data_IF_842484446430
#
_entry.id   IF_842484446430
#
_cell.length_a   1.000
_cell.length_b   1.000
_cell.length_c   1.000
_cell.angle_alpha   90.00
_cell.angle_beta   90.00
_cell.angle_gamma   90.00
#
_symmetry.space_group_name_H-M   'P 1'
#
loop_
_entity.id
_entity.type
_entity.pdbx_description
1 polymer ?
#
# COMPACT_ATOMS: atom_id res chain seq x y z
N UNK A 1 41.33 -7.12 -52.64
CA UNK A 1 39.85 -7.76 -51.86
C UNK A 1 40.46 -6.52 -49.93
N UNK A 2 39.69 -5.79 -49.92
CA UNK A 2 39.38 -4.92 -48.73
C UNK A 2 38.14 -5.20 -48.29
N UNK A 3 37.61 -6.26 -47.58
CA UNK A 3 36.68 -6.97 -46.40
C UNK A 3 36.26 -5.15 -45.74
N UNK A 4 35.15 -4.54 -45.70
CA UNK A 4 34.62 -3.69 -45.01
C UNK A 4 33.37 -4.59 -44.03
N UNK A 5 33.74 -4.39 -43.11
CA UNK A 5 33.37 -5.38 -41.67
C UNK A 5 31.68 -4.32 -41.20
N UNK A 6 31.09 -4.33 -41.71
CA UNK A 6 29.66 -3.02 -41.41
C UNK A 6 29.39 -3.67 -40.22
N UNK A 7 29.65 -3.32 -38.69
CA UNK A 7 28.72 -3.64 -37.42
C UNK A 7 27.93 -2.66 -37.27
N UNK A 8 26.82 -3.19 -37.84
CA UNK A 8 25.54 -2.68 -37.70
C UNK A 8 25.59 -3.12 -36.04
N UNK A 9 25.06 -2.41 -35.16
CA UNK A 9 25.15 -2.42 -33.92
C UNK A 9 23.70 -1.48 -33.83
N UNK A 10 22.69 -3.07 -33.99
CA UNK A 10 21.09 -2.53 -33.79
C UNK A 10 21.70 -1.84 -32.33
N UNK A 11 21.39 -0.58 -31.95
CA UNK A 11 20.74 -0.24 -30.67
C UNK A 11 19.27 -0.27 -30.35
N UNK A 12 18.73 -1.37 -30.09
CA UNK A 12 17.69 -1.97 -29.67
C UNK A 12 16.70 -0.15 -29.02
N UNK A 13 15.66 0.06 -29.73
CA UNK A 13 15.13 1.46 -29.45
C UNK A 13 14.35 1.02 -28.51
N UNK A 14 14.67 2.08 -27.31
CA UNK A 14 14.05 1.74 -25.73
C UNK A 14 12.67 1.89 -26.37
N UNK A 15 11.39 0.91 -25.58
CA UNK A 15 9.95 1.15 -26.22
C UNK A 15 9.90 2.47 -25.39
N UNK A 16 8.64 3.14 -26.59
CA UNK A 16 8.36 4.50 -25.65
C UNK A 16 7.43 4.32 -25.10
N UNK A 17 6.66 3.34 -24.81
CA UNK A 17 5.48 3.24 -24.24
C UNK A 17 5.67 1.60 -23.20
N UNK A 18 4.69 1.45 -22.05
CA UNK A 18 5.00 0.55 -21.22
C UNK A 18 4.63 -1.05 -21.98
N UNK A 19 3.56 -0.77 -22.84
CA UNK A 19 3.09 -1.53 -23.85
C UNK A 19 2.61 -1.01 -25.17
N UNK A 20 2.83 -1.91 -26.22
CA UNK A 20 3.28 -1.01 -27.56
C UNK A 20 1.85 -1.56 -28.20
N UNK A 21 0.92 -3.08 -27.98
CA UNK A 21 0.14 -3.01 -28.44
C UNK A 21 -0.66 -3.87 -27.58
N UNK A 22 -2.15 -4.13 -27.67
CA UNK A 22 -3.07 -4.42 -26.89
C UNK A 22 -3.80 -5.90 -27.50
N UNK A 23 -3.57 -6.87 -27.63
CA UNK A 23 -3.99 -8.05 -28.22
C UNK A 23 -5.39 -8.21 -27.56
N UNK A 24 -6.52 -8.60 -28.43
CA UNK A 24 -7.82 -8.64 -28.23
C UNK A 24 -7.71 -10.24 -27.10
N UNK A 25 -8.54 -10.07 -26.05
CA UNK A 25 -8.53 -11.25 -24.38
C UNK A 25 -9.56 -12.27 -25.52
N UNK A 26 -9.53 -13.15 -25.51
CA UNK A 26 -10.28 -14.25 -26.21
C UNK A 26 -10.49 -15.17 -24.94
N UNK A 27 -9.29 -15.41 -23.74
CA UNK A 27 -9.21 -16.73 -22.91
C UNK A 27 -9.95 -16.52 -21.57
N UNK A 28 -10.04 -15.12 -20.83
CA UNK A 28 -10.50 -15.45 -19.66
C UNK A 28 -12.00 -13.99 -20.09
N UNK A 29 -12.95 -15.09 -20.40
CA UNK A 29 -14.12 -15.18 -20.76
C UNK A 29 -15.67 -15.85 -19.33
N UNK A 30 -15.81 -14.91 -18.56
CA UNK A 30 -16.05 -15.37 -17.32
C UNK A 30 -18.06 -15.69 -17.60
N UNK A 31 -18.23 -17.12 -16.97
CA UNK A 31 -19.83 -17.22 -17.23
C UNK A 31 -20.03 -16.84 -15.71
N UNK A 32 -20.72 -16.20 -15.23
CA UNK A 32 -21.12 -15.72 -13.88
C UNK A 32 -22.35 -17.49 -13.64
N UNK A 33 -23.34 -17.65 -14.42
CA UNK A 33 -23.77 -18.77 -13.76
C UNK A 33 -22.85 -20.45 -14.08
N UNK A 34 -21.34 -20.54 -14.69
CA UNK A 34 -21.13 -21.22 -14.95
C UNK A 34 -19.35 -21.20 -14.33
N UNK A 35 -18.47 -20.36 -13.11
CA UNK A 35 -17.65 -19.74 -12.82
C UNK A 35 -16.71 -20.94 -12.67
N UNK A 36 -15.54 -20.49 -13.39
CA UNK A 36 -13.90 -21.66 -13.78
C UNK A 36 -14.26 -22.50 -12.13
N UNK A 37 -13.85 -23.40 -12.17
CA UNK A 37 -13.77 -24.02 -10.84
C UNK A 37 -12.18 -24.05 -10.15
N UNK A 38 -11.61 -24.05 -11.03
CA UNK A 38 -10.16 -23.50 -11.26
C UNK A 38 -9.25 -22.16 -11.61
N UNK A 39 -8.14 -21.79 -11.51
CA UNK A 39 -7.71 -20.60 -11.88
C UNK A 39 -7.24 -21.44 -13.04
N UNK A 40 -6.67 -23.15 -13.64
CA UNK A 40 -6.31 -23.24 -14.86
C UNK A 40 -7.27 -23.57 -16.12
N UNK A 41 -8.66 -23.35 -15.33
CA UNK A 41 -9.29 -23.60 -16.29
C UNK A 41 -10.43 -22.28 -16.51
N UNK A 42 -9.47 -20.73 -16.12
CA UNK A 42 -9.97 -20.00 -16.23
C UNK A 42 -9.77 -19.27 -17.29
N UNK A 43 -8.53 -19.46 -18.10
CA UNK A 43 -8.24 -18.95 -18.93
C UNK A 43 -7.19 -17.31 -18.80
N UNK A 44 -7.00 -17.29 -17.23
CA UNK A 44 -5.77 -16.10 -16.74
C UNK A 44 -4.51 -16.52 -17.48
N UNK A 45 -4.41 -17.65 -16.97
CA UNK A 45 -2.51 -17.99 -17.44
C UNK A 45 -2.57 -18.90 -19.21
N UNK A 46 -1.54 -18.54 -19.82
CA UNK A 46 -1.41 -19.15 -20.84
C UNK A 46 -0.49 -20.01 -20.80
N UNK A 47 0.43 -20.04 -19.78
CA UNK A 47 0.92 -21.16 -19.16
C UNK A 47 1.01 -21.06 -17.40
N UNK A 48 0.40 -22.32 -16.91
CA UNK A 48 0.29 -22.33 -15.24
C UNK A 48 1.55 -22.67 -15.15
N UNK A 49 2.92 -23.34 -15.61
CA UNK A 49 3.90 -23.44 -15.04
C UNK A 49 4.89 -22.25 -14.67
N UNK A 50 4.83 -21.44 -15.92
CA UNK A 50 5.54 -19.89 -15.43
C UNK A 50 4.36 -19.09 -15.31
N UNK A 51 3.25 -19.29 -15.29
CA UNK A 51 2.00 -18.36 -14.56
C UNK A 51 1.74 -17.04 -15.63
N UNK A 52 2.28 -17.30 -16.62
CA UNK A 52 2.33 -16.52 -17.95
C UNK A 52 1.57 -16.07 -18.34
N UNK A 53 0.81 -14.90 -18.14
CA UNK A 53 -0.77 -14.18 -17.93
C UNK A 53 -1.07 -14.30 -19.72
N UNK A 54 -2.15 -14.63 -20.19
CA UNK A 54 -2.92 -14.57 -21.56
C UNK A 54 -2.80 -13.70 -22.47
N UNK A 55 -2.45 -13.56 -23.26
CA UNK A 55 -2.60 -12.06 -24.48
C UNK A 55 -3.70 -11.18 -23.83
N UNK A 56 -3.81 -10.35 -24.66
CA UNK A 56 -5.03 -8.97 -23.97
C UNK A 56 -5.23 -9.25 -22.38
N UNK A 57 -4.40 -9.71 -21.93
CA UNK A 57 -5.29 -9.14 -20.08
C UNK A 57 -3.67 -8.24 -19.44
N UNK A 58 -4.26 -6.88 -19.70
CA UNK A 58 -3.12 -5.92 -19.00
C UNK A 58 -2.64 -5.52 -17.99
N UNK A 59 -1.65 -5.79 -17.25
CA UNK A 59 -1.20 -5.74 -15.55
C UNK A 59 -1.67 -4.05 -15.60
N UNK A 60 -1.53 -4.02 -14.20
CA UNK A 60 -1.68 -2.30 -13.53
C UNK A 60 -0.89 -3.07 -12.21
N UNK A 61 -0.36 -1.41 -11.54
CA UNK A 61 -0.46 -1.21 -10.15
C UNK A 61 -1.10 -0.23 -10.09
N UNK A 62 -1.18 0.32 -8.97
CA UNK A 62 -1.80 1.51 -7.67
C UNK A 62 -1.02 2.02 -6.82
N UNK A 63 -0.66 3.30 -6.94
CA UNK A 63 -0.10 4.27 -6.69
C UNK A 63 0.07 4.25 -4.78
N UNK A 64 -1.32 4.17 -4.46
CA UNK A 64 -1.30 3.74 -2.88
C UNK A 64 -2.14 2.55 -2.49
N UNK A 65 -1.28 1.60 -1.57
CA UNK A 65 -1.77 0.14 -1.34
C UNK A 65 -2.87 0.48 -0.92
N UNK A 66 -3.78 -0.44 -0.77
CA UNK A 66 -5.28 -1.13 0.79
C UNK A 66 -4.01 -2.05 1.15
N UNK A 67 -3.97 -1.96 2.17
CA UNK A 67 -3.12 -2.62 3.59
C UNK A 67 -3.89 -4.04 3.65
N UNK A 68 -3.45 -5.01 3.76
CA UNK A 68 -3.72 -6.24 4.12
C UNK A 68 -2.69 -7.01 4.90
N UNK A 69 -2.84 -6.92 5.86
CA UNK A 69 -1.76 -7.52 6.16
C UNK A 69 0.14 -8.32 6.40
N UNK A 70 0.10 -7.21 5.19
CA UNK A 70 1.74 -7.20 4.71
C UNK A 70 1.34 -8.20 3.32
N UNK A 71 0.37 -8.39 2.69
CA UNK A 71 0.30 -9.01 1.55
C UNK A 71 0.61 -8.04 0.29
N UNK A 72 0.95 -8.97 -0.40
CA UNK A 72 1.28 -7.89 -1.60
C UNK A 72 0.28 -8.47 -2.81
N UNK A 73 0.27 -7.24 -3.95
CA UNK A 73 -1.20 -7.45 -4.23
C UNK A 73 0.07 -7.46 -6.30
N UNK A 74 -0.46 -8.37 -7.16
CA UNK A 74 -0.35 -8.30 -8.46
C UNK A 74 -1.78 -8.20 -9.43
N UNK A 75 -2.05 -7.18 -10.41
CA UNK A 75 -2.90 -6.72 -10.58
C UNK A 75 -3.13 -6.72 -12.13
N UNK A 76 -4.73 -7.03 -12.86
CA UNK A 76 -4.55 -7.25 -13.87
C UNK A 76 -5.99 -7.26 -14.55
N UNK A 77 -6.49 -6.37 -15.41
CA UNK A 77 -7.65 -5.79 -16.56
C UNK A 77 -7.79 -6.55 -17.33
N UNK A 78 -9.03 -7.44 -17.84
CA UNK A 78 -9.38 -8.13 -18.39
C UNK A 78 -10.51 -8.11 -19.02
N UNK A 79 -10.24 -7.07 -20.56
CA UNK A 79 -11.66 -7.01 -21.09
C UNK A 79 -12.11 -7.60 -22.04
N UNK A 80 -13.30 -7.65 -22.40
CA UNK A 80 -13.69 -8.90 -23.69
C UNK A 80 -13.40 -8.66 -24.92
N UNK A 81 -12.61 -9.31 -25.65
CA UNK A 81 -11.85 -8.87 -27.03
C UNK A 81 -11.12 -7.86 -27.07
N UNK A 82 -11.47 -6.68 -27.89
CA UNK A 82 -10.81 -5.33 -27.93
C UNK A 82 -12.37 -4.38 -27.42
N UNK A 83 -13.20 -4.94 -26.56
CA UNK A 83 -13.75 -4.06 -25.88
C UNK A 83 -13.03 -2.71 -25.04
N UNK A 84 -13.53 -1.25 -24.83
CA UNK A 84 -13.08 -0.11 -24.35
C UNK A 84 -13.97 0.66 -23.44
N UNK A 85 -12.65 1.22 -22.34
CA UNK A 85 -13.45 1.67 -20.98
C UNK A 85 -14.06 3.09 -21.34
N UNK A 86 -15.12 3.57 -20.47
CA UNK A 86 -15.37 4.68 -21.03
C UNK A 86 -14.80 5.63 -19.10
N UNK A 87 -13.60 6.32 -19.67
CA UNK A 87 -12.70 6.83 -19.06
C UNK A 87 -13.56 8.23 -18.83
N UNK A 88 -13.18 8.42 -17.27
CA UNK A 88 -13.58 9.78 -16.68
C UNK A 88 -12.14 10.09 -15.52
N UNK A 89 -11.91 11.33 -15.28
CA UNK A 89 -11.02 12.18 -14.91
C UNK A 89 -11.25 11.91 -13.15
N UNK A 90 -12.03 11.96 -12.70
CA UNK A 90 -12.84 12.18 -11.30
C UNK A 90 -14.08 10.87 -11.22
N UNK A 91 -14.60 10.58 -11.74
CA UNK A 91 -15.63 9.64 -11.60
C UNK A 91 -14.94 8.27 -11.27
N UNK A 92 -16.00 7.15 -10.87
CA UNK A 92 -15.62 6.03 -11.31
C UNK A 92 -15.72 5.75 -12.89
N UNK A 93 -14.69 4.91 -13.37
CA UNK A 93 -14.93 4.44 -14.96
C UNK A 93 -15.63 3.11 -15.25
N UNK A 94 -16.29 3.17 -16.68
CA UNK A 94 -17.53 2.95 -16.48
C UNK A 94 -16.67 1.69 -17.94
N UNK A 95 -16.80 0.48 -17.57
CA UNK A 95 -16.45 -1.01 -17.68
C UNK A 95 -18.01 -1.95 -19.13
N UNK A 96 -17.29 -2.54 -20.14
CA UNK A 96 -18.08 -3.16 -21.18
C UNK A 96 -18.71 -4.52 -19.87
N UNK A 97 -19.39 -5.02 -20.37
CA UNK A 97 -20.11 -5.84 -19.73
C UNK A 97 -18.75 -7.44 -19.45
N UNK A 98 -19.06 -8.30 -19.34
CA UNK A 98 -17.74 -9.38 -18.58
C UNK A 98 -16.51 -9.00 -18.52
N UNK A 99 -16.12 -7.46 -18.24
CA UNK A 99 -14.96 -7.00 -17.65
C UNK A 99 -14.53 -8.16 -16.23
N UNK A 100 -13.27 -8.31 -16.54
CA UNK A 100 -12.66 -9.40 -15.03
C UNK A 100 -11.62 -8.18 -14.72
N UNK A 101 -11.59 -7.62 -13.13
CA UNK A 101 -10.62 -7.39 -12.46
C UNK A 101 -9.75 -8.31 -11.76
N UNK A 102 -8.60 -8.76 -11.53
CA UNK A 102 -7.92 -9.35 -11.13
C UNK A 102 -6.80 -9.23 -10.03
N UNK A 103 -7.30 -9.70 -9.17
CA UNK A 103 -5.89 -9.66 -7.86
C UNK A 103 -5.50 -10.69 -7.68
N UNK A 104 -3.61 -10.89 -7.83
CA UNK A 104 -2.90 -12.19 -6.48
C UNK A 104 -2.60 -11.36 -5.61
N UNK A 105 -3.11 -12.39 -4.41
CA UNK A 105 -2.03 -11.62 -2.84
C UNK A 105 -1.22 -12.62 -3.01
N UNK A 106 0.07 -11.94 -2.50
CA UNK A 106 0.88 -12.62 -2.60
C UNK A 106 1.52 -12.70 -0.75
N UNK A 107 2.07 -13.85 -0.60
CA UNK A 107 2.49 -13.50 1.10
C UNK A 107 3.90 -14.49 1.17
N UNK A 108 4.34 -13.27 2.05
CA UNK A 108 6.04 -13.20 2.21
C UNK A 108 5.89 -14.27 3.84
N UNK A 109 6.52 -15.42 3.30
CA UNK A 109 6.77 -16.42 4.65
C UNK A 109 8.14 -16.37 5.62
N UNK A 110 8.29 -15.42 4.78
CA UNK A 110 9.98 -15.08 5.75
C UNK A 110 9.85 -13.32 5.47
N UNK A 111 9.69 -12.53 6.52
CA UNK A 111 9.29 -11.40 6.84
C UNK A 111 10.50 -10.47 6.25
N UNK A 112 10.35 -9.43 5.43
CA UNK A 112 10.65 -8.51 4.69
C UNK A 112 12.04 -9.55 3.69
N UNK A 113 11.85 -11.03 3.51
CA UNK A 113 12.45 -11.20 1.78
C UNK A 113 11.61 -11.82 1.58
N UNK A 114 11.68 -11.34 0.18
CA UNK A 114 10.72 -11.05 -1.13
C UNK A 114 10.60 -12.92 -1.65
N UNK A 115 12.13 -13.10 -1.57
CA UNK A 115 12.38 -14.55 -2.76
C UNK A 115 11.15 -15.81 -1.33
N UNK A 116 11.29 -15.68 -0.46
CA UNK A 116 9.71 -16.31 0.52
C UNK A 116 8.53 -16.54 0.02
N UNK A 117 8.30 -14.99 -0.88
CA UNK A 117 7.00 -14.75 -1.26
C UNK A 117 6.53 -15.99 -1.98
N UNK A 118 5.03 -16.19 -1.51
CA UNK A 118 4.18 -17.07 -2.48
C UNK A 118 2.62 -16.96 -2.51
N UNK A 119 2.24 -17.31 -3.27
CA UNK A 119 0.65 -16.52 -3.94
C UNK A 119 -0.53 -17.54 -3.19
N UNK A 120 -1.41 -16.90 -2.76
CA UNK A 120 -1.99 -18.09 -1.53
C UNK A 120 -3.85 -17.18 -2.24
N UNK A 121 -4.01 -16.55 -3.27
CA UNK A 121 -4.74 -16.17 -3.63
C UNK A 121 -5.18 -15.25 -4.61
N UNK A 122 -5.62 -16.07 -5.60
CA UNK A 122 -6.62 -15.02 -6.89
C UNK A 122 -8.08 -14.81 -6.53
N UNK A 123 -8.04 -13.20 -6.94
CA UNK A 123 -9.39 -13.22 -6.29
C UNK A 123 -9.92 -12.92 -8.18
N UNK A 124 -11.30 -12.69 -8.56
CA UNK A 124 -11.98 -12.05 -9.65
C UNK A 124 -13.06 -11.02 -9.05
N UNK A 125 -12.73 -9.71 -9.48
CA UNK A 125 -14.27 -9.08 -9.74
C UNK A 125 -14.63 -8.89 -10.96
N UNK A 126 -15.86 -8.90 -11.15
CA UNK A 126 -16.32 -9.38 -12.79
C UNK A 126 -17.64 -8.68 -13.09
N UNK A 127 -17.64 -8.41 -14.13
CA UNK A 127 -18.88 -6.81 -14.51
C UNK A 127 -20.14 -8.02 -14.95
N UNK A 128 -21.09 -7.49 -14.46
CA UNK A 128 -22.62 -7.81 -14.65
C UNK A 128 -23.10 -6.93 -15.40
N UNK A 129 -23.00 -7.07 -17.10
CA UNK A 129 -24.06 -5.94 -17.56
C UNK A 129 -24.97 -5.76 -17.15
N UNK A 130 -25.58 -7.35 -17.65
CA UNK A 130 -26.82 -7.22 -17.17
C UNK A 130 -27.83 -6.50 -15.55
N UNK A 131 -27.57 -6.70 -14.58
CA UNK A 131 -27.73 -6.32 -13.46
C UNK A 131 -26.93 -4.98 -12.72
N UNK A 132 -25.93 -4.89 -13.57
CA UNK A 132 -25.26 -3.31 -13.43
C UNK A 132 -24.11 -3.55 -11.96
N UNK A 133 -24.08 -5.03 -12.06
CA UNK A 133 -23.34 -5.40 -10.55
C UNK A 133 -21.65 -5.64 -11.02
N UNK A 134 -20.45 -5.79 -10.08
CA UNK A 134 -19.63 -6.62 -10.10
C UNK A 134 -19.72 -7.91 -9.03
N UNK A 135 -19.22 -9.09 -9.42
CA UNK A 135 -19.28 -10.49 -8.36
C UNK A 135 -18.19 -10.64 -8.22
N UNK A 136 -17.63 -11.09 -6.82
CA UNK A 136 -16.49 -11.26 -6.45
C UNK A 136 -16.06 -12.98 -6.22
N UNK A 137 -15.64 -13.07 -6.84
CA UNK A 137 -14.59 -14.53 -6.60
C UNK A 137 -13.20 -14.75 -6.38
N UNK A 138 -13.07 -15.98 -5.08
CA UNK A 138 -11.80 -15.83 -4.65
C UNK A 138 -11.34 -17.73 -4.39
N UNK A 139 -10.49 -17.44 -4.87
CA UNK A 139 -9.38 -18.78 -5.38
C UNK A 139 -8.61 -19.36 -4.42
N UNK A 140 -8.51 -20.13 -3.53
CA UNK A 140 -7.51 -20.51 -2.92
C UNK A 140 -6.31 -21.11 -3.38
N UNK A 141 -4.79 -20.76 -3.67
CA UNK A 141 -4.35 -21.46 -4.03
C UNK A 141 -3.72 -22.89 -3.11
N UNK A 142 -3.59 -24.21 -3.81
CA UNK A 142 -3.12 -25.28 -3.60
C UNK A 142 -1.53 -25.34 -2.61
N UNK A 143 -1.27 -25.96 -1.74
CA UNK A 143 0.31 -25.53 -1.14
C UNK A 143 1.23 -25.95 -2.12
N UNK A 144 1.22 -26.88 -2.93
CA UNK A 144 1.96 -26.98 -3.80
C UNK A 144 2.00 -26.00 -5.12
N UNK A 145 1.26 -25.36 -4.85
CA UNK A 145 1.45 -24.16 -5.93
C UNK A 145 1.05 -24.27 -7.17
N UNK A 146 0.73 -25.19 -7.29
CA UNK A 146 -0.13 -25.87 -8.93
C UNK A 146 -1.13 -25.32 -9.81
N UNK A 147 -2.31 -24.98 -9.10
CA UNK A 147 -3.30 -24.65 -9.06
C UNK A 147 -4.52 -23.69 -7.92
N UNK A 148 -5.12 -22.97 -8.71
CA UNK A 148 -6.44 -22.85 -7.41
C UNK A 148 -7.49 -22.73 -7.90
N UNK A 149 -8.47 -23.41 -6.27
CA UNK A 149 -9.65 -23.79 -6.51
C UNK A 149 -10.11 -22.55 -5.86
N UNK A 150 -11.67 -22.44 -6.40
CA UNK A 150 -12.75 -21.39 -6.43
C UNK A 150 -13.48 -21.82 -4.59
N UNK A 151 -13.62 -20.96 -4.47
CA UNK A 151 -14.33 -21.16 -3.06
C UNK A 151 -15.70 -21.01 -3.16
N UNK A 152 -16.75 -21.70 -2.36
CA UNK A 152 -17.91 -21.56 -2.40
C UNK A 152 -18.66 -20.21 -1.51
N UNK A 153 -17.83 -20.48 -0.12
CA UNK A 153 -18.69 -19.66 0.96
C UNK A 153 -16.81 -19.26 1.71
N UNK A 154 -16.78 -18.32 2.58
CA UNK A 154 -16.31 -17.72 3.43
C UNK A 154 -14.95 -18.47 3.85
N UNK A 155 -13.45 -18.73 3.47
CA UNK A 155 -12.98 -19.45 4.53
C UNK A 155 -11.91 -18.35 5.16
N UNK A 156 -11.28 -18.90 6.49
CA UNK A 156 -10.30 -17.84 7.13
C UNK A 156 -9.20 -19.06 7.35
N UNK A 157 -7.55 -19.15 6.47
CA UNK A 157 -6.76 -19.86 6.64
C UNK A 157 -5.58 -18.98 7.56
N UNK A 158 -5.04 -20.51 7.97
CA UNK A 158 -4.05 -20.18 9.00
C UNK A 158 -2.46 -19.98 8.30
N UNK A 159 -1.83 -19.22 7.95
CA UNK A 159 -0.29 -18.98 7.74
C UNK A 159 0.26 -19.25 8.25
N UNK A 160 1.84 -19.50 8.74
CA UNK A 160 2.66 -19.20 9.45
C UNK A 160 3.87 -18.51 8.79
N UNK A 161 4.46 -17.08 9.41
CA UNK A 161 5.33 -16.32 8.47
C UNK A 161 6.25 -16.12 9.92
N UNK A 162 7.57 -16.62 9.31
CA UNK A 162 8.58 -15.81 10.20
C UNK A 162 8.86 -14.77 10.49
N UNK A 163 8.94 -14.12 11.02
CA UNK A 163 8.95 -12.64 12.07
C UNK A 163 9.58 -12.66 13.12
N UNK A 164 10.80 -11.82 12.86
CA UNK A 164 11.66 -11.70 13.68
C UNK A 164 10.95 -10.86 15.25
N UNK A 165 10.17 -10.29 14.86
CA UNK A 165 8.99 -9.44 15.62
C UNK A 165 8.38 -10.11 16.67
N UNK A 166 7.80 -11.33 16.06
CA UNK A 166 6.79 -12.07 17.12
C UNK A 166 7.28 -13.07 18.40
N UNK A 167 6.35 -13.19 19.09
CA UNK A 167 7.12 -13.98 20.19
C UNK A 167 7.74 -15.41 19.55
N UNK A 168 8.57 -16.22 19.98
CA UNK A 168 9.18 -16.88 19.37
C UNK A 168 9.75 -17.43 17.76
N UNK A 169 9.37 -16.02 17.43
CA UNK A 169 9.96 -15.58 15.63
C UNK A 169 8.81 -16.41 14.47
N UNK A 170 8.09 -16.75 15.09
CA UNK A 170 6.88 -17.26 14.33
C UNK A 170 5.38 -16.57 14.64
N UNK A 171 4.79 -15.86 13.26
CA UNK A 171 3.38 -15.28 13.43
C UNK A 171 2.63 -15.94 13.22
N UNK A 172 1.15 -16.07 13.13
CA UNK A 172 0.21 -16.96 12.73
C UNK A 172 -0.32 -15.27 11.82
N UNK A 173 -0.69 -15.90 10.48
CA UNK A 173 -1.28 -15.03 9.78
C UNK A 173 -2.38 -15.37 9.40
N UNK A 174 -3.94 -14.80 9.68
CA UNK A 174 -5.07 -14.97 9.59
C UNK A 174 -5.65 -14.61 8.00
N UNK A 175 -5.39 -15.75 6.97
CA UNK A 175 -5.88 -14.32 5.53
C UNK A 175 -7.75 -14.92 5.32
N UNK A 176 -8.12 -14.12 5.25
CA UNK A 176 -9.77 -14.11 5.15
C UNK A 176 -10.14 -14.31 3.63
N UNK A 177 -10.39 -14.97 2.93
CA UNK A 177 -11.23 -15.35 1.89
C UNK A 177 -12.60 -14.94 1.45
N UNK A 178 -13.23 -14.28 1.26
CA UNK A 178 -14.63 -13.30 1.10
C UNK A 178 -15.34 -14.45 0.32
N UNK A 179 -16.42 -14.73 0.95
CA UNK A 179 -17.59 -14.79 -0.38
C UNK A 179 -17.91 -14.03 -0.82
N UNK A 180 -18.99 -14.44 -2.16
CA UNK A 180 -19.57 -13.34 -2.99
C UNK A 180 -20.30 -12.60 -2.40
N UNK A 181 -21.11 -12.75 -1.15
CA UNK A 181 -22.31 -11.71 -1.19
C UNK A 181 -21.16 -10.37 0.09
N UNK A 182 -20.22 -11.17 0.57
CA UNK A 182 -19.37 -10.36 1.44
C UNK A 182 -18.47 -9.21 0.90
N UNK A 183 -18.13 -9.49 -0.52
CA UNK A 183 -17.76 -8.48 -1.54
C UNK A 183 -18.50 -7.15 -1.56
N UNK A 184 -19.21 -7.40 -1.41
CA UNK A 184 -20.54 -6.11 -1.74
C UNK A 184 -20.12 -5.41 -0.38
N UNK A 185 -19.65 -5.48 0.57
CA UNK A 185 -19.94 -4.63 2.15
C UNK A 185 -18.20 -3.31 1.69
N UNK A 186 -17.66 -4.02 0.60
CA UNK A 186 -16.22 -3.14 0.24
C UNK A 186 -16.87 -2.15 -1.51
N UNK A 187 -18.10 -3.45 -2.29
CA UNK A 187 -18.18 -2.75 -3.71
C UNK A 187 -19.11 -2.53 -3.92
N UNK A 188 -19.57 -1.08 -2.75
CA UNK A 188 -20.79 -0.87 -3.00
C UNK A 188 -21.25 0.30 -3.97
N UNK A 189 -22.18 0.38 -4.64
CA UNK A 189 -22.38 1.24 -5.87
C UNK A 189 -22.01 2.79 -5.88
N UNK A 190 -22.39 3.32 -4.30
CA UNK A 190 -21.89 4.56 -4.24
C UNK A 190 -20.35 5.11 -4.11
N UNK A 191 -19.36 3.78 -3.93
CA UNK A 191 -17.99 4.15 -4.16
C UNK A 191 -17.64 3.38 -5.31
N UNK A 192 -18.53 3.30 -6.55
CA UNK A 192 -18.20 2.83 -7.76
C UNK A 192 -18.05 1.91 -8.01
N UNK A 193 -18.27 0.53 -7.15
CA UNK A 193 -18.04 -0.31 -6.99
C UNK A 193 -16.65 -1.51 -7.39
N UNK A 194 -15.83 -0.54 -7.79
CA UNK A 194 -14.32 -1.25 -8.44
C UNK A 194 -13.07 -0.18 -6.99
N UNK A 195 -12.46 -0.77 -6.70
CA UNK A 195 -11.58 -0.37 -5.42
C UNK A 195 -10.29 -0.61 -6.41
N UNK A 196 -9.79 0.55 -6.40
CA UNK A 196 -8.55 0.79 -6.84
C UNK A 196 -7.93 1.27 -8.29
N UNK A 197 -9.29 1.24 -9.42
CA UNK A 197 -8.80 1.98 -10.48
C UNK A 197 -9.98 2.73 -11.11
N UNK A 198 -8.65 3.52 -10.34
CA UNK A 198 -9.15 5.09 -10.82
C UNK A 198 -8.28 5.94 -11.60
N UNK A 199 -8.59 6.97 -12.13
CA UNK A 199 -7.60 8.22 -12.86
C UNK A 199 -6.48 8.17 -11.89
N UNK A 200 -6.79 8.83 -10.25
CA UNK A 200 -5.67 9.18 -9.20
C UNK A 200 -4.79 8.05 -9.07
N UNK A 201 -5.40 6.80 -9.39
CA UNK A 201 -4.35 5.63 -8.54
C UNK A 201 -3.59 5.16 -9.78
N UNK A 202 -3.53 5.36 -11.07
CA UNK A 202 -3.37 4.48 -12.28
C UNK A 202 -2.63 6.11 -12.82
N UNK A 203 -2.73 7.17 -12.32
CA UNK A 203 -1.86 8.11 -12.95
C UNK A 203 -0.29 8.26 -12.33
N UNK A 204 0.57 7.47 -12.48
CA UNK A 204 1.82 7.57 -12.48
C UNK A 204 2.75 6.24 -12.89
N UNK A 205 3.93 6.03 -12.61
CA UNK A 205 4.67 5.20 -13.15
C UNK A 205 4.31 3.81 -12.73
N UNK A 206 4.21 2.79 -13.76
CA UNK A 206 4.24 1.52 -13.44
C UNK A 206 5.49 0.92 -14.33
N UNK A 207 6.58 -0.35 -14.35
CA UNK A 207 7.35 -0.84 -14.41
C UNK A 207 6.27 -2.45 -15.61
N UNK A 208 6.16 -2.24 -17.02
CA UNK A 208 5.77 -3.36 -17.63
C UNK A 208 6.91 -4.46 -17.73
N UNK A 209 8.03 -4.29 -17.30
CA UNK A 209 8.91 -5.15 -17.74
C UNK A 209 9.97 -5.00 -18.78
N UNK A 210 9.47 -4.45 -19.98
CA UNK A 210 10.08 -4.00 -21.23
C UNK A 210 10.48 -2.31 -21.02
N UNK A 211 9.56 -2.09 -20.42
CA UNK A 211 9.66 -0.01 -20.39
C UNK A 211 8.65 0.27 -18.38
N UNK A 212 9.58 1.22 -17.96
CA UNK A 212 8.41 1.97 -17.11
C UNK A 212 8.05 3.15 -17.71
N UNK A 213 6.25 3.23 -18.05
CA UNK A 213 5.81 4.35 -18.16
C UNK A 213 4.70 5.09 -17.16
N UNK A 214 4.19 6.10 -17.09
CA UNK A 214 2.81 6.06 -16.78
C UNK A 214 1.48 5.34 -17.39
N UNK A 215 1.28 4.65 -16.69
CA UNK A 215 0.13 4.02 -16.91
C UNK A 215 -1.25 3.96 -17.80
N UNK A 216 -1.75 5.58 -17.51
CA UNK A 216 -2.51 6.59 -18.07
C UNK A 216 -2.21 6.72 -19.41
N UNK A 217 -1.14 6.79 -19.52
CA UNK A 217 -0.38 7.55 -20.94
C UNK A 217 -0.08 5.61 -21.93
N UNK A 218 0.21 4.74 -21.63
CA UNK A 218 0.18 3.57 -21.67
C UNK A 218 -0.94 2.90 -22.24
N UNK A 219 -2.02 2.96 -21.31
CA UNK A 219 -3.65 2.31 -21.34
C UNK A 219 -4.38 3.37 -22.32
N UNK A 220 -4.18 4.67 -22.27
CA UNK A 220 -4.29 5.43 -23.78
C UNK A 220 -4.25 4.93 -24.69
N UNK A 221 -2.41 4.79 -25.00
CA UNK A 221 -1.43 4.31 -26.48
C UNK A 221 -2.03 3.13 -26.74
N UNK A 222 -2.06 2.09 -26.14
CA UNK A 222 -3.03 0.77 -26.63
C UNK A 222 -4.42 0.91 -26.50
N UNK A 223 -5.09 1.95 -26.77
CA UNK A 223 -6.67 1.72 -26.99
C UNK A 223 -7.56 1.91 -26.24
N UNK A 224 -7.12 1.76 -24.32
CA UNK A 224 -7.79 0.76 -23.55
C UNK A 224 -9.36 2.03 -23.64
N UNK A 225 -9.60 2.98 -23.75
CA UNK A 225 -10.11 3.80 -23.56
C UNK A 225 -11.29 4.39 -24.90
N UNK A 226 -12.16 5.06 -24.40
CA UNK A 226 -13.13 4.91 -25.78
C UNK A 226 -13.07 5.97 -26.49
N UNK A 227 -11.85 7.24 -25.83
CA UNK A 227 -11.67 8.45 -26.08
C UNK A 227 -10.13 8.43 -25.86
N UNK A 228 -9.31 9.53 -26.39
CA UNK A 228 -8.19 10.01 -26.48
C UNK A 228 -8.24 11.18 -25.36
N UNK A 229 -7.13 10.53 -24.40
CA UNK A 229 -6.92 11.33 -23.05
C UNK A 229 -5.66 12.21 -23.00
N UNK A 230 -4.31 12.12 -24.21
CA UNK A 230 -3.33 13.13 -24.46
C UNK A 230 -3.21 14.44 -23.97
N UNK A 231 -3.95 15.10 -24.45
CA UNK A 231 -3.52 16.14 -24.21
C UNK A 231 -4.68 16.97 -22.56
N UNK A 232 -5.15 15.83 -21.94
CA UNK A 232 -5.34 16.06 -20.24
C UNK A 232 -4.20 15.40 -19.32
N UNK A 233 -3.62 14.47 -20.03
CA UNK A 233 -2.78 13.80 -19.16
C UNK A 233 -1.88 14.54 -17.53
N UNK A 234 -0.83 15.50 -18.07
CA UNK A 234 -0.89 16.53 -17.49
C UNK A 234 -1.64 17.09 -16.22
N UNK A 235 -2.94 17.12 -16.51
CA UNK A 235 -3.55 17.60 -15.67
C UNK A 235 -4.70 16.45 -14.82
N UNK A 236 -4.52 15.22 -14.92
CA UNK A 236 -5.48 14.41 -14.41
C UNK A 236 -4.48 14.42 -12.83
N UNK A 237 -5.77 13.92 -11.68
CA UNK A 237 -5.50 13.95 -10.68
C UNK A 237 -4.82 12.62 -10.58
N UNK A 238 -3.45 12.46 -9.16
CA UNK A 238 -2.42 11.72 -9.18
C UNK A 238 -1.85 11.34 -7.05
N UNK A 239 -2.90 10.25 -7.15
CA UNK A 239 -2.33 9.46 -5.59
C UNK A 239 -1.26 9.78 -5.53
N UNK A 240 -0.11 9.57 -4.65
CA UNK A 240 1.39 8.99 -4.26
C UNK A 240 1.19 7.57 -3.22
N UNK A 241 2.29 7.15 -3.58
CA UNK A 241 2.77 6.05 -2.53
C UNK A 241 2.90 6.94 -1.39
N UNK A 242 1.99 6.57 0.22
CA UNK A 242 2.11 6.80 0.88
C UNK A 242 3.73 6.98 1.85
N UNK A 243 4.07 6.09 1.31
CA UNK A 243 5.82 5.59 1.75
C UNK A 243 7.17 6.54 1.12
N UNK A 244 6.56 6.89 -0.51
CA UNK A 244 7.80 8.11 -0.83
C UNK A 244 7.93 9.11 0.27
N UNK A 245 8.96 9.30 0.56
CA UNK A 245 9.55 10.22 0.99
C UNK A 245 9.96 11.19 0.50
N UNK A 246 9.83 11.56 -0.36
CA UNK A 246 10.31 12.94 -1.95
C UNK A 246 8.90 13.19 -2.34
N UNK A 247 7.73 12.79 -2.00
CA UNK A 247 6.44 13.32 -1.86
C UNK A 247 5.85 14.70 -0.95
N UNK A 248 4.92 15.40 -1.11
CA UNK A 248 4.65 16.23 -0.55
C UNK A 248 3.67 15.22 0.60
N UNK A 249 3.95 15.53 2.15
CA UNK A 249 3.21 14.88 2.92
C UNK A 249 1.97 14.66 3.44
N UNK A 250 1.16 15.48 3.09
CA UNK A 250 -0.09 15.87 2.77
C UNK A 250 -0.76 15.23 1.73
N UNK A 251 -0.07 14.97 0.99
CA UNK A 251 -0.76 14.31 -0.38
C UNK A 251 -0.56 12.37 -0.41
N UNK A 252 1.05 12.16 0.21
CA UNK A 252 0.64 10.51 0.83
C UNK A 252 -0.17 10.90 1.99
N UNK A 253 -0.20 11.23 2.89
CA UNK A 253 -1.48 10.86 3.84
C UNK A 253 -3.24 10.77 2.99
N UNK A 254 -3.32 12.03 2.37
CA UNK A 254 -4.77 11.85 1.38
C UNK A 254 -4.54 10.86 0.53
N UNK A 255 -3.91 10.06 0.24
CA UNK A 255 -3.62 8.94 -1.11
C UNK A 255 -3.74 7.58 0.00
N UNK A 256 -3.25 7.38 1.32
CA UNK A 256 -3.32 6.51 2.21
C UNK A 256 -4.78 6.37 2.76
N UNK A 257 -5.08 7.66 2.76
CA UNK A 257 -6.98 7.60 3.54
C UNK A 257 -7.63 7.21 2.19
N UNK A 258 -7.66 7.91 0.70
CA UNK A 258 -8.06 7.72 0.13
C UNK A 258 -8.30 5.60 -0.25
N UNK A 259 -7.14 5.13 -0.32
CA UNK A 259 -7.15 3.60 -0.75
C UNK A 259 -7.61 2.90 0.26
N UNK A 260 -7.59 3.71 1.60
CA UNK A 260 -7.57 2.41 3.05
C UNK A 260 -9.33 2.62 3.88
N UNK A 261 -9.40 4.04 3.28
CA UNK A 261 -10.87 4.00 4.43
C UNK A 261 -11.88 4.69 3.45
N UNK A 262 -11.74 5.26 2.29
CA UNK A 262 -13.00 6.40 1.54
C UNK A 262 -13.82 5.66 0.97
N UNK A 263 -13.80 4.50 0.42
CA UNK A 263 -14.73 3.37 -0.07
C UNK A 263 -16.06 3.49 1.39
N UNK A 264 -15.32 3.30 2.06
CA UNK A 264 -16.34 3.16 3.27
C UNK A 264 -17.17 4.00 4.15
N UNK A 265 -16.00 5.20 4.36
CA UNK A 265 -16.08 6.58 4.39
C UNK A 265 -16.28 7.49 3.34
N UNK A 266 -17.32 7.95 2.78
CA UNK A 266 -17.84 8.59 2.11
C UNK A 266 -19.50 8.70 1.94
N UNK A 267 -20.46 9.61 1.39
CA UNK A 267 -21.67 10.38 1.61
C UNK A 267 -22.32 8.86 0.96
N UNK A 268 -23.52 8.39 1.54
CA UNK A 268 -24.33 6.97 0.99
C UNK A 268 -24.14 5.59 1.69
N UNK A 269 -22.22 5.63 1.67
CA UNK A 269 -21.77 4.41 2.56
C UNK A 269 -22.48 3.74 3.64
N UNK A 270 -21.70 4.64 4.94
CA UNK A 270 -22.15 4.58 6.36
C UNK A 270 -22.33 5.54 6.90
N UNK A 271 -23.88 5.43 7.51
CA UNK A 271 -24.69 6.90 8.06
C UNK A 271 -23.92 6.75 9.18
N UNK A 272 -23.37 6.17 9.99
CA UNK A 272 -22.78 6.53 11.45
C UNK A 272 -21.30 7.23 11.23
N UNK A 273 -20.90 6.90 10.26
CA UNK A 273 -19.51 7.22 10.23
C UNK A 273 -19.51 8.72 9.06
N UNK A 274 -20.73 9.74 9.10
CA UNK A 274 -20.80 11.35 8.67
C UNK A 274 -19.21 11.56 7.90
N UNK A 275 -18.54 11.42 7.26
CA UNK A 275 -16.75 12.03 6.65
C UNK A 275 -16.68 11.48 5.53
N UNK A 276 -15.92 12.24 4.70
CA UNK A 276 -15.73 12.08 3.35
C UNK A 276 -14.38 12.04 2.75
N UNK A 277 -13.95 11.05 2.83
CA UNK A 277 -12.05 10.70 2.55
C UNK A 277 -11.77 10.44 1.32
N UNK A 278 -12.40 10.80 0.46
CA UNK A 278 -12.38 10.86 -1.06
C UNK A 278 -11.28 11.54 -1.39
N UNK A 279 -10.34 11.16 -2.16
CA UNK A 279 -9.34 11.93 -2.59
C UNK A 279 -9.27 13.48 -3.23
N UNK A 280 -10.44 13.60 -3.66
CA UNK A 280 -10.68 14.76 -4.05
C UNK A 280 -11.50 15.53 -3.46
N UNK A 281 -12.01 15.08 -2.13
CA UNK A 281 -12.74 16.42 -1.12
C UNK A 281 -11.92 17.22 -0.21
N UNK A 282 -11.59 18.18 -0.66
CA UNK A 282 -10.88 18.98 0.26
C UNK A 282 -11.03 18.16 1.92
N UNK A 283 -9.85 18.86 2.93
CA UNK A 283 -9.66 18.55 4.11
C UNK A 283 -10.82 19.29 4.68
N UNK A 284 -10.95 20.37 4.63
CA UNK A 284 -11.96 21.64 5.49
C UNK A 284 -13.49 20.84 4.85
N UNK A 285 -13.60 19.92 3.60
CA UNK A 285 -14.60 19.80 3.28
C UNK A 285 -15.09 18.37 3.83
N UNK A 286 -13.84 17.65 4.14
CA UNK A 286 -14.26 15.99 5.11
C UNK A 286 -15.41 15.49 6.11
N UNK A 287 -15.43 17.05 6.63
CA UNK A 287 -16.18 16.84 8.12
C UNK A 287 -15.56 15.86 8.71
N UNK A 288 -14.17 15.76 9.09
CA UNK A 288 -13.85 15.18 9.70
C UNK A 288 -12.84 16.14 10.20
N UNK A 289 -12.18 17.17 9.95
CA UNK A 289 -11.59 18.02 10.66
C UNK A 289 -11.83 18.52 11.94
N UNK A 290 -10.94 18.86 13.27
CA UNK A 290 -11.74 19.53 14.14
C UNK A 290 -13.08 18.96 14.81
N UNK A 291 -13.59 17.82 14.61
CA UNK A 291 -14.94 17.18 14.47
C UNK A 291 -14.78 16.17 15.46
N UNK A 292 -15.77 15.87 16.69
CA UNK A 292 -15.81 15.73 17.83
C UNK A 292 -16.28 14.04 17.30
N UNK A 293 -15.50 12.92 17.66
CA UNK A 293 -16.14 11.64 16.93
C UNK A 293 -17.38 11.33 17.62
N UNK A 294 -18.44 10.70 16.84
CA UNK A 294 -19.63 9.76 17.63
C UNK A 294 -19.59 8.47 17.79
N UNK A 295 -18.22 7.80 17.93
CA UNK A 295 -18.13 6.20 17.99
C UNK A 295 -16.85 5.97 19.24
N UNK A 296 -16.41 6.64 19.36
CA UNK A 296 -15.28 6.59 20.11
C UNK A 296 -14.54 7.79 21.05
N UNK A 297 -14.39 7.93 22.45
CA UNK A 297 -13.50 8.90 22.47
C UNK A 297 -11.61 8.71 23.06
N UNK A 298 -11.72 7.60 23.07
CA UNK A 298 -10.64 6.61 23.30
C UNK A 298 -9.98 7.00 25.18
N UNK A 299 -10.81 7.42 25.35
CA UNK A 299 -10.17 8.12 27.22
C UNK A 299 -9.65 9.51 27.00
N UNK A 300 -9.90 10.04 25.84
CA UNK A 300 -9.33 11.58 25.15
C UNK A 300 -9.70 12.69 26.03
N UNK A 301 -9.59 13.40 26.67
CA UNK A 301 -10.54 14.72 27.25
C UNK A 301 -11.30 15.54 26.56
N UNK A 302 -10.08 15.60 25.09
CA UNK A 302 -10.22 16.92 23.88
C UNK A 302 -10.67 15.40 22.76
N UNK A 303 -11.83 14.89 21.90
CA UNK A 303 -11.13 13.90 21.22
C UNK A 303 -11.55 15.01 20.11
N UNK A 304 -11.03 14.85 18.73
CA UNK A 304 -10.99 14.95 17.39
C UNK A 304 -11.21 13.72 16.53
N UNK A 305 -12.17 13.89 15.31
CA UNK A 305 -10.83 13.05 14.44
C UNK A 305 -9.99 12.80 13.79
N UNK A 306 -9.63 14.23 13.45
CA UNK A 306 -8.44 14.62 13.08
C UNK A 306 -8.23 16.31 13.55
N UNK A 307 -7.42 16.08 15.04
CA UNK A 307 -7.24 16.92 15.50
C UNK A 307 -5.98 17.74 14.95
N UNK A 308 -6.56 19.12 15.04
CA UNK A 308 -5.33 19.86 13.89
C UNK A 308 -3.83 20.29 14.91
N UNK A 309 -2.81 19.65 14.45
CA UNK A 309 -1.21 19.89 15.23
C UNK A 309 -1.16 18.86 16.03
N UNK A 310 -1.96 17.47 16.28
CA UNK A 310 -2.26 16.77 17.32
C UNK A 310 -2.32 15.51 16.45
N UNK A 311 -1.38 14.67 16.08
CA UNK A 311 -2.14 13.69 15.50
C UNK A 311 -2.05 12.11 16.74
N UNK A 312 -1.17 12.56 17.81
CA UNK A 312 -1.29 11.40 18.59
C UNK A 312 -2.52 11.67 19.48
N UNK A 313 -3.11 13.07 19.59
CA UNK A 313 -4.74 12.88 20.26
C UNK A 313 -5.85 12.94 18.71
N UNK A 314 -5.30 12.31 17.86
CA UNK A 314 -6.58 12.53 17.17
C UNK A 314 -7.23 10.79 16.88
N UNK A 315 -8.28 10.58 16.87
CA UNK A 315 -9.22 9.41 16.59
C UNK A 315 -9.06 8.72 15.74
N UNK A 316 -8.19 9.47 14.78
CA UNK A 316 -8.15 8.73 13.22
C UNK A 316 -7.28 7.64 13.69
N UNK A 317 -5.85 8.45 14.46
CA UNK A 317 -4.78 7.36 14.71
C UNK A 317 -4.89 6.56 15.27
N UNK A 318 -5.74 7.04 16.86
CA UNK A 318 -6.21 5.74 17.34
C UNK A 318 -6.76 4.49 17.12
N UNK A 319 -7.61 4.88 16.11
CA UNK A 319 -8.25 3.79 15.25
C UNK A 319 -7.24 2.85 14.71
N UNK A 320 -6.38 3.44 13.66
CA UNK A 320 -5.33 2.67 12.82
C UNK A 320 -4.31 1.94 13.69
N UNK A 321 -4.33 2.05 14.99
CA UNK A 321 -3.20 1.60 15.83
C UNK A 321 -4.15 0.47 16.80
N UNK A 322 -5.43 0.70 16.60
CA UNK A 322 -6.33 -0.03 17.73
C UNK A 322 -6.38 -1.88 16.71
N UNK A 323 -6.26 -2.93 17.69
CA UNK A 323 -6.61 -4.27 16.99
C UNK A 323 -7.95 -5.30 17.74
N UNK A 324 -8.71 -4.27 18.75
CA UNK A 324 -9.51 -4.13 19.19
C UNK A 324 -11.27 -4.01 18.39
N UNK A 325 -12.16 -3.96 19.24
CA UNK A 325 -13.59 -3.81 18.25
C UNK A 325 -13.26 -2.12 17.66
N UNK A 326 -12.53 -1.12 18.32
CA UNK A 326 -12.12 0.11 17.96
C UNK A 326 -11.38 0.33 16.08
N UNK A 327 -10.93 -0.98 15.97
CA UNK A 327 -10.41 -1.08 14.99
C UNK A 327 -10.55 -0.63 13.42
N UNK A 328 -9.66 0.34 12.51
CA UNK A 328 -10.14 0.35 11.35
C UNK A 328 -9.06 0.16 10.07
N UNK A 329 -9.52 -0.47 9.30
CA UNK A 329 -11.04 -1.46 8.85
C UNK A 329 -10.84 -2.37 9.79
N UNK A 330 -12.81 -2.53 9.95
CA UNK A 330 -12.88 -3.60 11.00
C UNK A 330 -12.97 -4.88 9.88
N UNK A 331 -12.96 -5.18 9.17
CA UNK A 331 -12.62 -5.91 8.59
C UNK A 331 -11.65 -6.27 7.70
N UNK A 332 -10.73 -7.55 7.11
CA UNK A 332 -9.86 -8.39 6.44
C UNK A 332 -8.25 -7.50 7.09
N UNK A 333 -8.28 -7.01 7.91
CA UNK A 333 -7.09 -6.92 8.72
C UNK A 333 -7.08 -7.13 9.85
N UNK A 334 -5.80 -7.67 10.48
CA UNK A 334 -5.57 -7.75 11.95
C UNK A 334 -4.34 -7.44 12.25
N UNK A 335 -3.64 -7.11 11.73
CA UNK A 335 -2.09 -6.20 11.90
C UNK A 335 -2.46 -4.58 11.44
N UNK A 336 -1.68 -3.90 12.44
CA UNK A 336 -1.42 -2.43 12.10
C UNK A 336 -0.46 -2.72 11.19
N UNK A 337 -0.99 -1.60 10.22
CA UNK A 337 0.32 -0.72 9.48
C UNK A 337 0.78 0.72 10.25
N UNK A 338 1.79 0.10 10.76
CA UNK A 338 2.78 1.48 11.25
C UNK A 338 3.23 2.41 10.78
N UNK A 339 3.70 2.16 9.52
CA UNK A 339 4.53 3.27 8.22
C UNK A 339 3.77 4.17 8.00
N UNK A 340 2.44 3.49 7.59
CA UNK A 340 1.14 4.40 6.88
C UNK A 340 0.44 5.23 8.40
N UNK A 341 0.45 4.68 9.55
CA UNK A 341 -0.09 4.86 10.61
C UNK A 341 0.79 6.20 10.72
N UNK A 342 2.21 6.41 10.81
CA UNK A 342 3.34 7.55 11.38
C UNK A 342 2.94 8.52 10.36
N UNK A 343 2.73 8.40 8.86
CA UNK A 343 2.28 9.37 7.72
C UNK A 343 1.31 10.00 7.92
N UNK A 344 0.32 9.48 8.57
CA UNK A 344 -1.35 10.16 8.88
C UNK A 344 -0.87 11.14 10.38
N UNK A 345 0.00 10.46 11.03
CA UNK A 345 0.36 11.16 12.44
C UNK A 345 0.83 12.36 12.55
N UNK A 346 2.03 12.08 11.33
CA UNK A 346 3.27 13.37 10.92
C UNK A 346 2.08 14.19 9.97
N UNK A 347 1.30 14.22 9.41
CA UNK A 347 0.59 14.72 8.54
C UNK A 347 -0.67 15.86 9.46
N UNK A 348 -1.17 14.93 10.00
CA UNK A 348 -1.62 15.94 11.31
C UNK A 348 -1.26 16.89 11.98
N UNK A 349 -0.03 16.24 12.82
CA UNK A 349 0.87 17.27 13.15
C UNK A 349 1.08 18.71 12.18
N UNK A 350 1.01 18.81 11.25
CA UNK A 350 1.31 19.76 10.11
C UNK A 350 -0.09 20.73 9.99
N UNK A 351 -1.21 20.19 10.59
CA UNK A 351 -2.40 20.87 10.17
C UNK A 351 -2.62 22.12 11.06
N UNK A 352 -2.96 23.29 10.42
CA UNK A 352 -3.20 24.31 11.23
C UNK A 352 -1.74 24.66 11.95
N UNK A 353 -0.46 23.76 11.69
CA UNK A 353 0.36 25.28 12.36
C UNK A 353 1.13 25.70 10.87
N UNK A 354 1.09 27.39 11.10
CA UNK A 354 1.16 28.18 10.45
C UNK A 354 2.96 28.02 10.04
N UNK A 355 3.05 27.52 9.55
CA UNK A 355 4.66 27.14 9.25
C UNK A 355 5.27 27.95 7.58
N UNK A 356 5.32 29.55 8.16
CA UNK A 356 6.31 30.20 6.73
C UNK A 356 7.74 29.65 6.95
N UNK A 357 7.75 27.85 6.48
CA UNK A 357 8.43 27.33 5.90
C UNK A 357 8.31 27.34 4.81
N UNK A 358 9.36 27.68 3.87
CA UNK A 358 9.55 27.63 2.50
C UNK A 358 10.41 26.27 2.42
N UNK A 359 9.22 25.74 1.89
CA UNK A 359 10.00 23.89 1.10
C UNK A 359 11.31 24.68 0.82
N UNK A 360 12.28 24.98 1.13
CA UNK A 360 13.69 25.20 0.34
C UNK A 360 14.07 23.43 1.00
N UNK A 361 14.42 22.40 -0.41
CA UNK A 361 14.88 21.44 -0.33
C UNK A 361 15.98 21.59 0.15
N UNK A 362 16.69 21.87 1.00
CA UNK A 362 18.06 21.93 2.04
C UNK A 362 18.09 20.83 2.71
N UNK A 363 18.84 19.75 1.76
CA UNK A 363 19.58 18.33 2.40
C UNK A 363 20.25 18.68 3.67
N UNK A 364 19.76 18.06 4.50
CA UNK A 364 20.96 18.22 5.78
C UNK A 364 22.16 18.82 5.80
N UNK A 365 22.61 19.46 5.88
CA UNK A 365 24.11 19.76 6.11
C UNK A 365 25.08 19.43 7.45
N UNK A 366 23.92 18.80 8.24
CA UNK A 366 24.87 18.60 9.26
C UNK A 366 24.38 17.02 9.72
N UNK A 367 25.49 16.06 10.69
CA UNK A 367 24.93 15.02 11.33
C UNK A 367 24.65 15.21 12.70
N UNK A 368 23.28 14.52 12.88
CA UNK A 368 22.40 14.87 14.19
C UNK A 368 21.96 13.45 14.71
N UNK A 369 21.27 13.49 15.93
CA UNK A 369 20.70 12.63 16.92
C UNK A 369 19.98 13.23 17.72
N UNK A 370 18.51 13.19 17.46
CA UNK A 370 17.47 13.70 18.25
C UNK A 370 17.05 12.92 19.57
N UNK A 371 16.20 13.69 20.08
CA UNK A 371 16.02 12.94 21.63
C UNK A 371 14.54 12.16 21.06
N UNK A 372 14.74 11.20 21.92
CA UNK A 372 13.66 10.14 20.89
C UNK A 372 12.52 10.98 21.66
N UNK A 373 11.15 10.20 21.57
CA UNK A 373 10.09 10.64 21.85
C UNK A 373 8.63 9.74 21.42
N UNK A 374 7.91 9.01 22.66
CA UNK A 374 8.01 9.81 24.00
C UNK A 374 9.47 9.56 24.84
N UNK A 375 9.40 9.78 26.34
CA UNK A 375 10.73 9.37 26.51
C UNK A 375 10.25 10.28 28.08
N UNK A 376 10.24 9.41 29.01
CA UNK A 376 9.89 7.94 28.98
C UNK A 376 9.14 7.28 28.33
N UNK A 377 8.93 5.84 27.76
CA UNK A 377 8.09 5.33 26.64
C UNK A 377 7.97 4.24 27.42
N UNK A 378 6.64 3.48 26.87
CA UNK A 378 5.77 1.81 27.48
C UNK A 378 5.59 0.75 26.19
N UNK A 379 5.68 1.38 25.21
CA UNK A 379 5.46 0.86 24.04
C UNK A 379 6.17 1.06 22.78
N UNK A 380 6.60 2.21 22.16
CA UNK A 380 7.21 2.77 21.53
C UNK A 380 7.84 3.82 21.27
N UNK A 381 9.41 4.02 21.25
CA UNK A 381 9.99 5.26 20.77
C UNK A 381 10.31 5.50 19.80
N UNK A 382 9.90 6.84 19.11
CA UNK A 382 10.48 7.24 17.75
C UNK A 382 12.12 8.08 17.93
N UNK A 383 13.19 7.36 17.44
CA UNK A 383 14.34 8.19 17.20
C UNK A 383 14.45 8.93 15.76
N UNK A 384 14.89 10.31 15.75
CA UNK A 384 14.91 11.02 14.46
C UNK A 384 16.03 11.20 14.56
N UNK A 385 17.06 11.37 13.52
CA UNK A 385 18.53 11.86 12.63
C UNK A 385 18.57 11.84 11.11
N UNK A 386 19.70 12.41 11.34
CA UNK A 386 20.30 13.45 9.89
C UNK A 386 21.43 12.82 9.93
N UNK A 387 21.72 12.76 8.40
CA UNK A 387 22.93 11.87 8.32
C UNK A 387 22.99 13.23 6.62
N UNK A 388 24.57 13.94 6.76
CA UNK A 388 24.81 14.49 5.46
C UNK A 388 25.34 14.64 4.53
N UNK A 389 25.85 13.21 4.63
CA UNK A 389 27.12 12.23 3.71
C UNK A 389 25.85 10.99 3.13
N UNK A 390 26.27 10.41 1.55
CA UNK A 390 25.79 9.13 1.40
C UNK A 390 26.89 8.18 2.68
N UNK A 391 26.46 7.23 2.89
CA UNK A 391 27.05 6.19 3.60
C UNK A 391 26.66 4.92 4.55
N UNK A 392 26.93 4.04 4.75
CA UNK A 392 26.80 3.13 5.32
C UNK A 392 26.27 3.97 6.94
N UNK A 393 25.10 3.74 7.28
CA UNK A 393 24.50 4.16 9.05
C UNK A 393 23.94 3.42 9.36
N UNK A 394 24.40 2.75 10.44
CA UNK A 394 24.17 2.18 11.95
C UNK A 394 23.46 3.11 13.27
N UNK A 395 22.32 2.17 13.54
CA UNK A 395 21.51 3.24 14.97
C UNK A 395 21.30 1.48 15.67
N UNK A 396 22.21 1.50 16.99
CA UNK A 396 22.17 0.56 17.53
C UNK A 396 21.27 1.07 19.36
N UNK A 397 20.93 0.49 19.63
CA UNK A 397 20.12 0.21 21.19
C UNK A 397 21.26 -0.38 22.13
N UNK A 398 21.59 0.20 23.55
CA UNK A 398 22.77 -0.88 24.14
C UNK A 398 22.16 -0.85 25.97
N UNK A 399 22.31 -1.21 26.53
CA UNK A 399 21.68 -1.49 27.97
C UNK A 399 22.88 -0.24 28.13
N UNK A 400 22.52 -0.49 30.16
CA UNK A 400 23.45 0.75 30.83
C UNK A 400 24.62 0.22 30.77
N UNK A 401 25.36 -1.10 30.74
CA UNK A 401 26.78 -1.58 30.39
C UNK A 401 27.79 -1.36 29.21
N UNK A 402 26.78 -0.78 28.34
CA UNK A 402 27.19 -1.02 26.87
C UNK A 402 27.32 -2.00 25.90
N UNK A 403 26.23 -3.10 26.49
CA UNK A 403 25.98 -4.18 25.54
C UNK A 403 24.48 -4.03 24.49
N UNK A 404 25.45 -4.14 23.32
CA UNK A 404 24.35 -4.09 22.20
C UNK A 404 23.40 -4.94 22.28
N UNK A 405 22.27 -4.49 22.28
CA UNK A 405 20.31 -5.02 22.58
C UNK A 405 19.80 -5.02 21.28
N UNK A 406 19.71 -3.65 20.78
CA UNK A 406 18.98 -3.77 19.53
C UNK A 406 19.48 -2.95 18.49
N UNK A 407 19.89 -3.85 17.06
CA UNK A 407 20.56 -2.96 15.90
C UNK A 407 18.87 -2.30 14.70
N UNK A 408 18.39 -1.29 15.06
CA UNK A 408 17.16 0.03 14.43
C UNK A 408 17.61 -0.18 13.31
N UNK A 409 19.07 0.26 12.75
CA UNK A 409 19.32 0.94 11.37
C UNK A 409 20.65 -0.07 10.84
N UNK A 410 20.89 -0.62 10.27
CA UNK A 410 22.61 -1.14 9.24
C UNK A 410 22.20 -1.25 7.84
N UNK A 411 22.25 -0.05 7.15
CA UNK A 411 22.40 0.42 5.83
C UNK A 411 22.85 1.39 5.11
N UNK A 412 22.86 1.47 3.56
CA UNK A 412 23.09 2.32 3.47
C UNK A 412 22.23 3.80 3.04
N UNK A 413 22.99 4.81 3.76
CA UNK A 413 21.66 6.14 3.63
C UNK A 413 22.19 7.47 2.66
N UNK A 414 21.47 7.88 2.09
CA UNK A 414 21.84 9.27 1.10
C UNK A 414 21.61 10.20 1.89
N UNK A 415 22.36 11.56 1.96
CA UNK A 415 21.96 12.51 2.86
C UNK A 415 20.27 12.53 2.60
N UNK A 416 19.58 13.37 3.98
CA UNK A 416 18.68 12.86 4.19
C UNK A 416 18.28 12.96 5.94
N UNK A 417 16.91 13.12 6.02
CA UNK A 417 16.53 13.22 7.81
C UNK A 417 15.73 12.03 8.12
N UNK A 418 15.93 11.06 8.60
CA UNK A 418 15.77 9.81 8.66
C UNK A 418 14.70 9.58 10.15
N UNK A 419 14.58 8.40 10.47
CA UNK A 419 13.02 8.07 11.78
C UNK A 419 13.22 6.61 12.09
N UNK A 420 13.58 6.06 12.76
CA UNK A 420 13.83 4.96 13.53
C UNK A 420 12.57 4.42 14.54
N UNK A 421 12.38 3.43 14.99
CA UNK A 421 11.46 3.32 16.22
C UNK A 421 12.09 2.00 17.08
N UNK A 422 12.38 2.24 18.14
CA UNK A 422 12.10 1.19 19.37
C UNK A 422 11.33 0.38 20.45
N UNK A 423 11.10 -0.52 20.25
CA UNK A 423 9.83 -0.79 20.77
C UNK A 423 10.16 -1.43 22.59
N UNK A 424 11.36 -1.17 22.76
CA UNK A 424 11.93 -2.25 23.99
C UNK A 424 12.07 -3.46 23.82
N UNK A 425 12.56 -4.37 22.64
CA UNK A 425 12.87 -5.44 21.97
C UNK A 425 14.17 -5.52 22.11
N UNK A 426 14.91 -6.84 22.50
CA UNK A 426 16.17 -6.88 22.36
C UNK A 426 16.05 -7.75 20.43
N UNK A 427 17.38 -7.46 19.70
CA UNK A 427 17.18 -8.35 18.42
C UNK A 427 17.17 -9.53 18.28
N UNK A 428 16.55 -10.60 19.91
CA UNK A 428 15.98 -12.24 19.96
C UNK A 428 14.49 -11.68 20.25
N UNK A 429 13.92 -10.79 19.64
CA UNK A 429 12.48 -10.54 19.98
C UNK A 429 11.74 -10.43 21.29
N UNK A 430 13.17 -10.81 22.65
CA UNK A 430 12.45 -10.17 23.81
C UNK A 430 12.66 -9.00 24.13
N UNK A 431 11.05 -8.94 24.72
CA UNK A 431 10.54 -7.49 25.71
C UNK A 431 12.36 -7.13 26.79
N UNK A 432 12.62 -5.71 26.73
CA UNK A 432 13.91 -5.84 27.55
C UNK A 432 13.41 -5.15 29.18
N UNK A 433 13.90 -5.19 30.39
CA UNK A 433 13.65 -4.56 31.26
C UNK A 433 13.26 -2.72 31.60
N UNK A 434 12.57 -2.64 32.27
CA UNK A 434 12.35 -1.25 32.59
C UNK A 434 13.28 -0.48 33.15
N UNK A 435 14.02 0.82 32.21
CA UNK A 435 15.55 1.06 32.70
C UNK A 435 15.71 2.16 31.74
N UNK A 436 17.28 2.58 31.96
CA UNK A 436 17.50 3.44 31.05
C UNK A 436 18.78 2.42 29.84
N UNK A 437 18.38 3.14 28.63
CA UNK A 437 18.83 2.58 27.94
C UNK A 437 19.42 3.66 26.77
N UNK A 438 20.72 3.47 26.02
CA UNK A 438 21.95 4.11 25.14
C UNK A 438 21.46 4.06 23.66
N UNK A 439 20.97 4.82 23.05
CA UNK A 439 21.33 4.75 21.81
C UNK A 439 21.70 5.31 20.98
N UNK A 440 22.91 4.77 20.01
CA UNK A 440 24.45 5.43 19.34
C UNK A 440 24.04 5.41 17.42
N UNK A 441 24.00 6.58 16.86
CA UNK A 441 23.94 6.56 15.57
C UNK A 441 25.63 6.82 15.19
N UNK A 442 26.24 6.19 14.16
CA UNK A 442 26.79 6.02 13.50
C UNK A 442 26.91 5.98 11.96
N UNK A 443 28.21 6.75 11.51
CA UNK A 443 27.96 7.13 9.93
C UNK A 443 29.57 7.22 9.72
N UNK A 444 30.24 6.40 9.18
CA UNK A 444 32.08 6.36 9.28
C UNK A 444 32.60 6.64 10.22
N UNK A 445 33.30 7.87 10.19
CA UNK A 445 34.09 7.92 11.43
C UNK A 445 33.48 9.03 12.64
N UNK A 446 31.85 9.17 12.27
CA UNK A 446 30.87 10.46 13.23
C UNK A 446 29.87 9.05 14.08
N UNK A 447 29.78 9.79 15.33
CA UNK A 447 28.94 8.80 16.39
C UNK A 447 28.70 9.97 17.27
N UNK A 448 27.04 9.64 17.48
CA UNK A 448 26.26 10.66 18.32
C UNK A 448 25.48 9.36 19.20
N UNK A 449 25.45 9.87 20.48
CA UNK A 449 24.68 9.32 21.68
C UNK A 449 23.75 9.34 22.12
N UNK A 450 22.54 9.24 22.82
CA UNK A 450 21.50 9.73 23.76
C UNK A 450 20.77 8.71 24.34
N UNK A 451 20.38 8.78 25.73
CA UNK A 451 19.99 8.21 26.37
C UNK A 451 18.42 8.21 26.15
N UNK A 452 17.72 7.15 26.60
CA UNK A 452 16.00 6.54 26.93
C UNK A 452 15.99 6.12 27.70
N UNK A 453 14.65 6.36 28.61
CA UNK A 453 14.15 5.05 29.80
C UNK A 453 12.69 4.74 29.09
N UNK A 454 12.44 2.76 29.07
CA UNK A 454 12.27 2.21 28.63
C UNK A 454 11.40 2.07 30.04
N UNK A 455 9.96 2.25 30.03
CA UNK A 455 8.94 1.63 31.02
C UNK A 455 7.82 0.07 30.42
N UNK A 456 8.05 -1.16 30.93
CA UNK A 456 7.20 -2.19 30.70
C UNK A 456 5.45 -1.52 31.55
#
# INVERSE_FOLDING_TARGET
>A
MLYALLMLHAVAQAQPYGIETRAPNQSLLFSLQDPPPTISSSGLYSDMESRTVSPGIIPYGVNAVLWSDGATKERFIALPGTERVEFSAQDPWRFPPNTVLIKNFYLEFDTGDPSSRDLIETRFLVYDGVTDKWNGFSYQWEADGSDAVLLEREVTESYFVLDPRSEGGLREHQHFFPSRPLCDRCHVKEAGSVLGVTTAQLNGPFDYGAATDNQLRTLNHIGLFTRDIQSELENLPRMANPLDETVDLGLRARSYLAANCAHCHRPGVIDKADIDLRFETPLEQTGALDRIPTLASFGMSDPRIIKSGDGVNSSIYSRMLAIDSNRMPPLATELIDWQSAEVIRRWIDQIGVSTQVRFEQDLPTDFALEPNFPNPFNAITTIRYRVSDAGKVTLTVFDAVGQSISVLVDRFHAPGRYTAWWDGGNDAGQQVASGVYIYRLQAGPLSLERQLIHLK
#
